data_IF_100911702200
#
_entry.id   IF_100911702200
#
_cell.length_a   1.000
_cell.length_b   1.000
_cell.length_c   1.000
_cell.angle_alpha   90.00
_cell.angle_beta   90.00
_cell.angle_gamma   90.00
#
_symmetry.space_group_name_H-M   'P 1'
#
loop_
_entity.id
_entity.type
_entity.pdbx_description
1 polymer ?
#
# COMPACT_ATOMS: atom_id res chain seq x y z
N UNK A 1 10.74 -7.80 8.86
CA UNK A 1 9.84 -7.52 7.15
C UNK A 1 9.54 -8.73 6.30
N UNK A 2 8.77 -9.12 6.11
CA UNK A 2 8.38 -10.15 4.81
C UNK A 2 8.20 -9.32 3.08
N UNK A 3 9.03 -9.73 2.82
CA UNK A 3 9.18 -9.35 1.07
C UNK A 3 8.46 -10.84 0.36
N UNK A 4 7.44 -10.82 -0.44
CA UNK A 4 6.81 -11.33 -1.23
C UNK A 4 5.98 -10.62 -2.33
N UNK A 5 5.56 -11.36 -3.10
CA UNK A 5 4.22 -11.18 -4.17
C UNK A 5 3.23 -11.36 -3.76
N UNK A 6 2.15 -10.84 -4.34
CA UNK A 6 0.86 -10.94 -4.06
C UNK A 6 0.15 -12.42 -5.29
N UNK A 7 -1.21 -12.82 -4.45
CA UNK A 7 -1.59 -13.75 -5.00
C UNK A 7 -2.07 -14.10 -6.20
N UNK A 8 -2.11 -12.69 -7.06
CA UNK A 8 -2.60 -12.71 -8.24
C UNK A 8 -1.36 -12.59 -9.35
N UNK A 9 -0.22 -12.79 -9.00
CA UNK A 9 0.95 -13.23 -9.28
C UNK A 9 1.34 -14.86 -9.43
N UNK A 10 1.82 -15.01 -10.31
CA UNK A 10 1.64 -16.69 -10.35
C UNK A 10 2.95 -16.78 -9.61
N UNK A 11 3.66 -16.18 -9.35
CA UNK A 11 5.21 -16.97 -8.46
C UNK A 11 4.94 -16.41 -7.29
N UNK A 12 3.85 -15.45 -6.67
CA UNK A 12 3.32 -15.67 -5.38
C UNK A 12 3.96 -16.52 -3.89
N UNK A 13 4.54 -16.05 -3.80
CA UNK A 13 4.88 -16.89 -2.29
C UNK A 13 4.12 -16.85 -0.73
N UNK A 14 3.27 -15.53 -0.41
CA UNK A 14 2.14 -15.74 -0.05
C UNK A 14 1.25 -15.77 -0.23
N UNK A 15 -0.05 -15.98 0.49
CA UNK A 15 -1.46 -15.81 0.46
C UNK A 15 -1.65 -14.61 1.04
N UNK A 16 -2.57 -13.91 0.94
CA UNK A 16 -3.51 -12.84 1.53
C UNK A 16 -3.67 -13.54 3.11
N UNK A 17 -4.25 -14.04 3.34
CA UNK A 17 -4.04 -15.01 4.38
C UNK A 17 -2.94 -15.01 5.72
N UNK A 18 -1.68 -15.29 4.71
CA UNK A 18 -0.14 -15.49 5.59
C UNK A 18 0.21 -14.02 5.84
N UNK A 19 0.03 -12.83 4.75
CA UNK A 19 0.15 -11.78 4.75
C UNK A 19 -0.74 -10.94 6.10
N UNK A 20 -1.67 -11.18 6.28
CA UNK A 20 -2.70 -11.01 7.29
C UNK A 20 -2.43 -11.15 8.60
N UNK A 21 -1.86 -12.16 8.47
CA UNK A 21 -1.65 -12.88 10.13
C UNK A 21 -0.28 -12.78 9.81
N UNK A 22 0.91 -12.26 9.60
CA UNK A 22 2.35 -11.39 9.66
C UNK A 22 1.66 -10.05 10.11
N UNK A 23 1.19 -9.20 9.75
CA UNK A 23 0.86 -8.04 10.14
C UNK A 23 -0.37 -8.47 11.55
N UNK A 24 -1.35 -9.55 11.87
CA UNK A 24 -1.50 -9.27 13.16
C UNK A 24 -0.69 -9.74 13.91
N UNK A 25 0.42 -10.49 13.90
CA UNK A 25 1.87 -10.77 14.38
C UNK A 25 2.73 -9.68 14.91
N UNK A 26 2.74 -8.43 14.41
CA UNK A 26 3.39 -6.83 14.26
C UNK A 26 4.28 -7.02 13.10
N UNK A 27 4.20 -7.55 12.09
CA UNK A 27 5.29 -7.74 10.97
C UNK A 27 5.03 -6.56 9.87
N UNK A 28 6.42 -6.43 9.26
CA UNK A 28 5.73 -5.66 8.14
C UNK A 28 5.95 -6.32 7.04
N UNK A 29 4.68 -6.15 5.57
CA UNK A 29 4.95 -6.66 4.59
C UNK A 29 5.19 -5.76 3.62
N UNK A 30 6.26 -6.21 2.55
CA UNK A 30 6.10 -5.70 1.25
C UNK A 30 6.41 -6.69 0.75
N UNK A 31 5.07 -6.24 -0.58
CA UNK A 31 4.69 -6.69 -1.69
C UNK A 31 5.07 -6.16 -2.84
N UNK A 32 5.41 -6.87 -3.92
CA UNK A 32 4.96 -6.06 -5.29
C UNK A 32 4.37 -6.72 -6.54
N UNK A 33 3.04 -6.14 -6.84
CA UNK A 33 2.24 -6.03 -7.64
C UNK A 33 2.40 -5.81 -8.60
N UNK A 34 2.21 -7.08 -9.82
CA UNK A 34 1.91 -6.14 -11.62
C UNK A 34 0.50 -6.76 -11.51
N UNK A 35 0.04 -5.53 -12.29
CA UNK A 35 -1.20 -5.39 -12.86
C UNK A 35 -0.94 -5.56 -14.62
N UNK A 36 -2.12 -6.68 -15.32
CA UNK A 36 -1.92 -6.48 -16.98
C UNK A 36 -2.90 -5.99 -17.26
N UNK A 37 -3.56 -6.01 -16.43
CA UNK A 37 -4.99 -5.36 -17.08
C UNK A 37 -5.91 -4.80 -16.27
N UNK A 38 -6.83 -3.91 -17.02
CA UNK A 38 -7.56 -2.61 -16.32
C UNK A 38 -8.38 -3.18 -14.85
N UNK A 39 -7.75 -2.88 -13.76
CA UNK A 39 -8.35 -3.48 -12.56
C UNK A 39 -8.72 -2.35 -11.87
N UNK A 40 -10.15 -2.74 -11.26
CA UNK A 40 -10.45 -1.62 -9.78
C UNK A 40 -10.35 -2.47 -8.76
N UNK A 41 -9.69 -2.29 -7.94
CA UNK A 41 -9.99 -3.04 -6.43
C UNK A 41 -11.52 -2.40 -5.62
N UNK A 42 -11.34 -3.31 -5.35
CA UNK A 42 -13.27 -3.20 -4.29
C UNK A 42 -12.52 -2.04 -3.17
N UNK A 43 -13.61 -1.67 -2.42
CA UNK A 43 -13.18 -0.40 -1.71
C UNK A 43 -13.15 -1.27 -0.17
N UNK A 44 -12.19 -1.16 0.36
CA UNK A 44 -11.82 -2.08 1.54
C UNK A 44 -11.21 -0.82 2.72
N UNK A 45 -10.90 -1.71 3.90
CA UNK A 45 -10.76 -1.04 4.78
C UNK A 45 -9.54 -1.64 5.62
N UNK A 46 -8.82 -1.47 6.09
CA UNK A 46 -7.77 -2.48 7.13
C UNK A 46 -6.94 -1.76 8.17
N UNK A 47 -6.57 -2.62 9.34
CA UNK A 47 -6.15 -1.37 10.94
C UNK A 47 -4.73 -1.17 9.92
N UNK A 48 -3.54 -1.64 9.15
CA UNK A 48 -2.32 -1.41 8.68
C UNK A 48 -1.98 -0.18 8.12
N UNK A 49 -0.88 0.27 8.57
CA UNK A 49 -0.84 1.48 7.75
C UNK A 49 -0.39 1.20 6.21
N UNK A 50 -0.39 1.79 5.31
CA UNK A 50 -0.19 1.30 3.84
C UNK A 50 0.50 2.43 3.13
N UNK A 51 1.83 1.84 2.36
CA UNK A 51 2.66 2.77 1.26
C UNK A 51 2.94 2.05 -0.02
N UNK A 52 2.44 3.20 -1.06
CA UNK A 52 2.27 2.72 -1.97
C UNK A 52 3.41 3.04 -3.37
N UNK A 53 4.12 2.59 -3.58
CA UNK A 53 5.15 3.07 -5.07
C UNK A 53 5.26 2.23 -6.20
N UNK A 54 4.60 3.39 -7.52
CA UNK A 54 4.15 2.62 -8.81
C UNK A 54 5.90 2.65 -8.92
N UNK A 55 6.81 1.97 -9.26
CA UNK A 55 7.82 1.55 -9.90
C UNK A 55 8.15 0.84 -11.31
N UNK A 56 7.32 0.70 -11.76
CA UNK A 56 7.28 0.78 -13.62
C UNK A 56 5.51 0.43 -14.03
N UNK A 57 5.47 0.72 -15.46
CA UNK A 57 4.51 1.30 -16.59
C UNK A 57 3.42 2.69 -16.04
N UNK A 58 2.35 2.23 -15.80
CA UNK A 58 1.43 3.55 -15.78
C UNK A 58 0.72 3.92 -14.52
N UNK A 59 0.97 5.09 -14.74
CA UNK A 59 0.27 5.64 -13.57
C UNK A 59 -0.54 4.84 -12.92
N UNK A 60 -1.07 5.25 -11.65
CA UNK A 60 -2.10 4.58 -10.66
C UNK A 60 -3.34 5.60 -10.27
N UNK A 61 -4.43 5.71 -10.04
CA UNK A 61 -5.85 6.41 -9.35
C UNK A 61 -5.82 5.61 -8.00
N UNK A 62 -5.64 6.46 -6.90
CA UNK A 62 -6.32 6.20 -5.88
C UNK A 62 -7.06 7.04 -4.86
N UNK A 63 -8.09 6.40 -4.59
CA UNK A 63 -9.35 6.66 -3.90
C UNK A 63 -9.03 6.47 -2.30
N UNK A 64 -8.70 7.66 -1.44
CA UNK A 64 -8.61 7.29 0.00
C UNK A 64 -9.94 7.99 0.60
N UNK A 65 -10.57 7.58 1.28
CA UNK A 65 -11.77 8.49 1.96
C UNK A 65 -12.04 9.68 1.02
N UNK A 66 -12.51 9.13 -0.02
CA UNK A 66 -13.34 9.69 -1.07
C UNK A 66 -12.94 10.80 -1.71
N UNK A 67 -11.51 11.33 -1.61
CA UNK A 67 -10.53 11.98 -2.10
C UNK A 67 -9.88 11.13 -3.26
N UNK A 68 -9.39 11.78 -4.40
CA UNK A 68 -8.90 11.26 -5.52
C UNK A 68 -7.32 11.40 -5.25
N UNK A 69 -6.33 10.32 -5.41
CA UNK A 69 -4.87 10.56 -5.86
C UNK A 69 -4.58 10.21 -6.90
N UNK A 70 -3.69 10.80 -7.94
CA UNK A 70 -3.33 10.44 -9.07
C UNK A 70 -2.00 10.28 -8.69
N UNK A 71 -1.28 8.97 -8.85
CA UNK A 71 0.03 8.44 -8.47
C UNK A 71 1.14 8.16 -9.69
N UNK A 72 2.04 8.58 -9.64
CA UNK A 72 3.12 9.12 -10.88
C UNK A 72 3.83 8.24 -10.43
N UNK A 73 4.91 7.41 -10.90
CA UNK A 73 6.06 6.81 -10.93
C UNK A 73 6.76 7.12 -10.01
N UNK A 74 7.40 6.78 -9.38
CA UNK A 74 8.22 7.24 -8.29
C UNK A 74 7.93 8.09 -7.47
N UNK A 75 6.38 8.51 -7.24
CA UNK A 75 5.32 9.26 -5.99
C UNK A 75 5.63 7.92 -5.29
N UNK A 76 5.26 8.41 -3.57
CA UNK A 76 5.12 7.45 -3.00
C UNK A 76 3.71 7.79 -2.27
N UNK A 77 2.26 7.33 -1.60
CA UNK A 77 1.19 7.76 -1.39
C UNK A 77 1.45 6.88 -0.13
N UNK A 78 1.78 7.76 1.08
CA UNK A 78 1.39 7.15 2.30
C UNK A 78 -0.27 7.51 3.26
N UNK A 79 -0.69 6.46 3.67
CA UNK A 79 -2.18 6.84 4.71
C UNK A 79 -2.63 5.59 5.86
N UNK A 80 -3.41 5.98 6.69
CA UNK A 80 -3.42 4.87 7.50
C UNK A 80 -4.86 4.26 6.36
N UNK A 81 -4.60 2.84 6.64
CA UNK A 81 -5.47 1.59 5.82
C UNK A 81 -6.74 1.87 6.16
N UNK A 82 -7.11 1.85 7.56
CA UNK A 82 -8.51 2.45 8.06
C UNK A 82 -9.39 3.36 7.63
N UNK A 83 -8.51 4.00 6.59
CA UNK A 83 -9.64 5.26 5.21
C UNK A 83 -9.80 3.89 4.52
N UNK A 84 -11.29 3.82 3.99
CA UNK A 84 -11.79 2.91 2.92
C UNK A 84 -11.09 3.99 1.53
N UNK A 85 -10.30 2.69 0.94
CA UNK A 85 -9.61 3.23 -0.10
C UNK A 85 -9.68 2.24 -0.83
N UNK A 86 -9.18 2.40 -2.57
CA UNK A 86 -9.51 1.44 -3.67
C UNK A 86 -8.24 2.36 -4.36
N UNK A 87 -7.96 1.23 -5.43
CA UNK A 87 -7.00 1.23 -6.53
C UNK A 87 -7.79 1.14 -7.77
N UNK A 88 -7.89 2.24 -9.03
CA UNK A 88 -7.60 1.85 -10.53
C UNK A 88 -6.44 1.61 -11.39
N UNK A 89 -6.26 0.89 -11.96
CA UNK A 89 -5.13 0.81 -12.67
C UNK A 89 -5.72 0.81 -14.27
N UNK A 90 -5.10 1.82 -15.02
CA UNK A 90 -5.69 1.73 -16.06
C UNK A 90 -4.41 1.17 -17.29
N UNK A 91 -3.83 0.26 -17.85
CA UNK A 91 -3.13 -0.37 -18.33
C UNK A 91 -3.26 -0.31 -19.95
N UNK A 92 -2.33 0.37 -20.87
CA UNK A 92 -2.78 0.84 -22.14
C UNK A 92 -1.88 0.12 -22.73
N UNK A 93 -0.69 0.52 -22.67
CA UNK A 93 0.63 -0.41 -23.86
C UNK A 93 1.67 -1.61 -22.30
N UNK A 94 1.35 -1.40 -21.41
CA UNK A 94 2.59 -1.88 -20.61
C UNK A 94 1.85 -2.57 -19.13
N UNK A 95 2.53 -3.55 -18.32
CA UNK A 95 1.79 -3.51 -17.51
C UNK A 95 2.30 -2.71 -16.38
N UNK A 96 1.52 -2.74 -15.22
CA UNK A 96 1.59 -1.38 -13.90
C UNK A 96 2.32 -2.49 -12.93
N UNK A 97 3.25 -1.98 -12.44
CA UNK A 97 3.79 -2.31 -10.88
C UNK A 97 3.90 -1.36 -10.11
N UNK A 98 3.97 -2.15 -9.13
CA UNK A 98 3.94 -1.38 -7.81
C UNK A 98 4.62 -1.79 -6.44
N UNK A 99 4.85 -1.43 -5.75
CA UNK A 99 5.39 -1.92 -4.72
C UNK A 99 4.29 -1.27 -3.18
N UNK A 100 4.19 -2.46 -2.52
CA UNK A 100 3.52 -1.62 -1.30
C UNK A 100 3.70 -2.52 -0.22
N UNK A 101 3.87 -1.62 0.54
CA UNK A 101 4.39 -1.85 2.21
C UNK A 101 3.10 -1.60 3.03
N UNK A 102 2.96 -2.62 4.06
CA UNK A 102 1.98 -2.54 4.85
C UNK A 102 2.16 -2.79 6.31
N UNK A 103 2.10 -1.90 7.01
CA UNK A 103 3.07 -1.63 8.50
C UNK A 103 1.90 -1.68 9.54
N UNK A 104 1.77 -2.88 10.48
CA UNK A 104 1.02 -3.33 11.33
C UNK A 104 1.24 -1.96 12.19
N UNK A 105 0.01 -1.32 13.32
CA UNK A 105 0.23 -0.68 14.02
C UNK A 105 1.26 -0.29 15.28
N UNK A 106 1.20 -1.61 15.75
CA UNK A 106 1.95 -1.68 17.04
C UNK A 106 4.27 -1.38 16.49
N UNK A 107 3.95 -1.25 14.83
CA UNK A 107 5.26 -1.52 14.78
C UNK A 107 5.74 -0.02 14.47
N UNK A 108 4.51 0.66 13.44
CA UNK A 108 3.93 2.62 13.49
C UNK A 108 4.26 3.18 15.02
N UNK A 109 3.58 2.71 15.19
CA UNK A 109 3.80 3.58 16.99
C UNK A 109 4.77 2.91 17.79
N UNK A 110 6.04 2.08 17.66
CA UNK A 110 6.64 2.38 18.09
C UNK A 110 7.99 3.04 17.51
N UNK A 111 8.02 2.71 15.90
CA UNK A 111 8.84 3.90 15.62
C UNK A 111 8.55 5.25 15.30
N UNK A 112 7.05 6.01 15.63
CA UNK A 112 7.27 7.09 16.07
C UNK A 112 7.68 7.65 17.22
N UNK A 113 7.34 6.42 18.49
CA UNK A 113 7.33 6.86 19.21
C UNK A 113 9.19 7.33 19.40
N UNK A 114 10.07 6.00 19.24
CA UNK A 114 11.49 6.39 18.90
C UNK A 114 12.18 7.11 17.68
N UNK A 115 11.12 8.08 16.69
CA UNK A 115 11.79 8.75 16.37
C UNK A 115 11.90 10.59 17.11
N UNK A 116 11.18 10.44 18.07
CA UNK A 116 10.87 11.66 19.01
C UNK A 116 10.17 12.92 17.66
N UNK A 117 9.81 12.22 17.24
CA UNK A 117 8.69 13.78 16.46
C UNK A 117 7.66 13.36 17.11
N UNK A 118 7.12 15.03 17.05
CA UNK A 118 5.68 15.55 17.82
C UNK A 118 4.30 14.53 17.04
N UNK A 119 3.85 14.95 17.47
CA UNK A 119 2.66 13.91 17.27
C UNK A 119 1.58 14.84 15.82
N UNK A 120 2.10 15.84 16.14
CA UNK A 120 0.84 16.78 15.05
C UNK A 120 1.83 17.02 13.96
N UNK A 121 3.05 16.32 13.50
CA UNK A 121 3.77 16.65 12.53
C UNK A 121 3.38 15.90 11.11
N UNK A 122 2.61 14.67 11.30
CA UNK A 122 1.50 14.19 10.33
C UNK A 122 0.09 13.40 11.30
N UNK A 123 -1.09 14.50 10.36
CA UNK A 123 -2.19 14.57 10.45
C UNK A 123 -2.72 13.10 10.72
N UNK A 124 -2.28 12.40 9.86
CA UNK A 124 -2.92 11.16 9.38
C UNK A 124 -3.76 11.13 7.98
N UNK A 125 -3.50 12.32 7.14
CA UNK A 125 -4.27 12.87 6.11
C UNK A 125 -3.28 12.00 5.04
N UNK A 126 -4.10 11.41 3.93
CA UNK A 126 -3.30 10.66 2.71
C UNK A 126 -1.84 11.70 2.67
N UNK A 127 -0.89 11.39 2.10
CA UNK A 127 -0.06 12.33 1.29
C UNK A 127 0.97 11.68 0.53
N UNK A 128 1.62 12.52 -0.40
CA UNK A 128 2.19 11.72 -1.81
C UNK A 128 3.57 12.83 -1.22
N UNK A 129 4.53 11.71 -1.88
CA UNK A 129 5.83 12.26 -0.98
C UNK A 129 6.86 11.88 -2.50
#
# INVERSE_FOLDING_TARGET
MILQKMPHYVDSILTQEDASAALQDGQVVVGLYTNRENVQSVVHSHPYYEMILPVAGSSVRYSVDGSVYDLHLGELILFPGEMYHSGKFNITDTTSERLVVQIAPGIWERAWAQSGLPRHVWSGDPVIL
#
